data_IF_941593259928
#
_entry.id   IF_941593259928
#
_cell.length_a   1.000
_cell.length_b   1.000
_cell.length_c   1.000
_cell.angle_alpha   90.00
_cell.angle_beta   90.00
_cell.angle_gamma   90.00
#
_symmetry.space_group_name_H-M   'P 1'
#
loop_
_entity.id
_entity.type
_entity.pdbx_description
1 polymer ?
#
# COMPACT_ATOMS: atom_id res chain seq x y z
N UNK A 1 -15.06 -15.65 4.85
CA UNK A 1 -13.75 -14.90 4.31
C UNK A 1 -12.78 -15.77 3.33
N UNK A 2 -13.02 -15.11 1.78
CA UNK A 2 -12.39 -15.58 0.88
C UNK A 2 -11.06 -15.82 1.13
N UNK A 3 -9.95 -16.85 0.64
CA UNK A 3 -8.66 -17.02 0.67
C UNK A 3 -8.01 -17.39 -0.59
N UNK A 4 -7.24 -16.30 -1.39
CA UNK A 4 -6.93 -16.77 -2.88
C UNK A 4 -5.52 -16.63 -2.34
N UNK A 5 -4.64 -17.59 -3.62
CA UNK A 5 -3.35 -17.59 -3.53
C UNK A 5 -3.03 -16.41 -3.98
N UNK A 6 -1.64 -15.65 -3.84
CA UNK A 6 -0.93 -14.76 -4.64
C UNK A 6 -0.19 -15.33 -5.25
N UNK A 7 -0.54 -15.48 -6.60
CA UNK A 7 0.67 -15.76 -7.46
C UNK A 7 1.38 -15.25 -8.61
N UNK A 8 2.50 -14.69 -8.20
CA UNK A 8 3.05 -13.82 -9.43
C UNK A 8 3.06 -12.55 -9.09
N UNK A 9 4.31 -11.20 -9.15
CA UNK A 9 4.68 -10.73 -9.20
C UNK A 9 3.14 -9.26 -9.38
N UNK A 10 2.77 -9.45 -10.50
CA UNK A 10 1.11 -8.43 -10.27
C UNK A 10 0.29 -8.64 -9.79
N UNK A 11 0.20 -10.22 -8.94
CA UNK A 11 -1.10 -9.81 -8.00
C UNK A 11 -0.69 -9.46 -7.02
N UNK A 12 0.64 -10.07 -6.70
CA UNK A 12 1.10 -9.32 -5.17
C UNK A 12 1.51 -7.88 -4.89
N UNK A 13 1.88 -7.14 -6.05
CA UNK A 13 1.08 -5.59 -6.13
C UNK A 13 -0.16 -5.59 -5.86
N UNK A 14 -0.42 -5.69 -6.17
CA UNK A 14 -2.07 -5.50 -6.51
C UNK A 14 -2.89 -5.69 -5.00
N UNK A 15 -2.30 -6.63 -4.37
CA UNK A 15 -2.75 -7.13 -2.88
C UNK A 15 -2.60 -5.84 -1.76
N UNK A 16 -0.63 -5.97 -2.18
CA UNK A 16 -0.07 -5.19 -1.16
C UNK A 16 -0.69 -3.34 -1.90
N UNK A 17 -1.33 -3.24 -2.52
CA UNK A 17 -1.63 -1.18 -2.98
C UNK A 17 -3.05 -2.03 -2.19
N UNK A 18 -3.80 -2.68 -2.38
CA UNK A 18 -5.46 -2.53 -1.71
C UNK A 18 -4.81 -2.68 -0.14
N UNK A 19 -3.93 -3.60 0.55
CA UNK A 19 -4.02 -3.34 2.00
C UNK A 19 -3.55 -1.67 2.01
N UNK A 20 -2.46 -1.32 1.41
CA UNK A 20 -2.47 0.21 1.88
C UNK A 20 -3.58 1.41 1.41
N UNK A 21 -4.61 1.21 0.19
CA UNK A 21 -5.21 1.79 -0.24
C UNK A 21 -6.69 1.69 0.73
N UNK A 22 -6.82 0.96 1.63
CA UNK A 22 -7.76 0.72 2.49
C UNK A 22 -8.29 1.48 3.47
N UNK A 23 -7.15 2.27 3.91
CA UNK A 23 -7.29 3.28 4.77
C UNK A 23 -8.29 4.51 3.80
N UNK A 24 -7.54 4.67 2.85
CA UNK A 24 -7.98 6.09 1.93
C UNK A 24 -9.54 5.41 1.45
N UNK A 25 -9.99 4.10 0.92
CA UNK A 25 -10.74 3.27 0.09
C UNK A 25 -12.51 3.79 1.17
N UNK A 26 -12.11 3.60 2.74
CA UNK A 26 -13.33 3.79 3.79
C UNK A 26 -13.19 5.28 3.88
N UNK A 27 -12.50 6.34 4.07
CA UNK A 27 -12.83 7.28 4.35
C UNK A 27 -11.93 7.68 5.23
N UNK A 28 -11.15 6.50 6.27
CA UNK A 28 -10.13 7.11 7.67
C UNK A 28 -9.56 7.91 7.29
N UNK A 29 -8.16 7.97 6.29
CA UNK A 29 -7.21 8.83 5.91
C UNK A 29 -7.42 9.23 4.34
N UNK A 30 -7.06 10.80 4.53
CA UNK A 30 -7.09 11.27 2.54
C UNK A 30 -6.21 10.43 1.86
N UNK A 31 -4.66 10.01 2.21
CA UNK A 31 -4.04 9.45 1.71
C UNK A 31 -3.20 8.40 2.46
N UNK A 32 -2.60 7.61 1.46
CA UNK A 32 -2.42 6.36 2.59
C UNK A 32 -1.12 6.77 3.00
N UNK A 33 0.07 7.51 2.77
CA UNK A 33 0.81 7.87 3.82
C UNK A 33 0.02 8.72 5.48
N UNK A 34 -0.99 8.69 5.24
CA UNK A 34 -1.74 9.37 6.54
C UNK A 34 -2.01 8.37 7.39
N UNK A 35 -1.86 7.05 7.29
CA UNK A 35 -2.49 5.49 7.97
C UNK A 35 -1.26 5.40 9.12
N UNK A 36 -1.39 5.65 9.76
CA UNK A 36 -0.64 5.27 11.09
C UNK A 36 -0.32 3.55 11.32
N UNK A 37 -1.27 3.06 11.28
CA UNK A 37 -0.65 1.54 11.82
C UNK A 37 -1.05 0.96 10.13
N UNK A 38 0.71 1.25 9.17
CA UNK A 38 0.97 0.70 7.60
C UNK A 38 2.12 0.41 7.65
N UNK A 39 2.43 -0.74 7.09
CA UNK A 39 3.83 -1.02 6.65
C UNK A 39 3.97 0.25 5.51
N UNK A 40 3.21 0.91 4.97
CA UNK A 40 3.75 1.68 3.56
C UNK A 40 4.84 2.59 4.12
N UNK A 41 4.82 3.34 5.13
CA UNK A 41 6.58 4.04 5.78
C UNK A 41 7.33 3.35 5.97
N UNK A 42 7.50 1.89 6.40
CA UNK A 42 8.25 1.00 6.39
C UNK A 42 9.39 0.83 5.41
N UNK A 43 8.62 1.00 4.55
CA UNK A 43 9.17 0.90 3.17
C UNK A 43 9.92 2.27 2.72
N UNK A 44 9.36 3.73 2.98
CA UNK A 44 10.04 4.41 2.55
C UNK A 44 11.21 5.06 3.85
N UNK A 45 11.69 4.33 5.08
CA UNK A 45 12.27 4.36 5.75
C UNK A 45 13.71 3.72 5.91
N UNK A 46 14.50 4.43 5.72
CA UNK A 46 15.90 3.58 6.04
C UNK A 46 16.38 2.83 7.93
N UNK A 47 15.23 3.00 8.55
CA UNK A 47 15.26 2.34 9.55
C UNK A 47 15.49 0.45 9.46
N UNK A 48 16.27 0.03 10.76
CA UNK A 48 16.26 -1.33 11.13
C UNK A 48 15.02 -2.29 11.36
N UNK A 49 14.19 -2.65 10.23
CA UNK A 49 12.68 -3.73 10.35
C UNK A 49 13.22 -5.43 9.92
N UNK A 50 12.12 -5.75 10.54
CA UNK A 50 12.07 -7.12 10.41
C UNK A 50 11.22 -7.74 8.90
N UNK A 51 10.77 -6.43 8.04
CA UNK A 51 10.53 -6.58 6.62
C UNK A 51 11.64 -7.07 5.68
N UNK A 52 11.22 -7.97 4.74
CA UNK A 52 11.97 -7.83 3.45
C UNK A 52 11.65 -6.73 2.38
N UNK A 53 12.40 -5.64 2.84
CA UNK A 53 12.06 -4.24 1.93
C UNK A 53 12.40 -4.56 0.59
N UNK A 54 13.55 -5.31 0.80
CA UNK A 54 14.93 -5.05 -1.00
C UNK A 54 13.96 -6.17 -1.71
N UNK A 55 13.06 -7.38 -0.74
CA UNK A 55 12.65 -8.18 -1.96
C UNK A 55 11.50 -7.20 -2.69
N UNK A 56 10.36 -6.52 -1.97
CA UNK A 56 9.03 -5.74 -2.17
C UNK A 56 9.94 -4.72 -3.24
N UNK A 57 10.35 -3.99 -2.73
CA UNK A 57 11.26 -2.54 -3.06
C UNK A 57 11.55 -3.86 -4.68
N UNK A 58 12.05 -4.51 -5.26
CA UNK A 58 12.93 -5.32 -6.32
C UNK A 58 11.52 -5.25 -7.32
N UNK A 59 10.52 -6.54 -6.31
CA UNK A 59 9.11 -6.73 -7.17
C UNK A 59 8.41 -5.15 -8.11
N UNK A 60 8.30 -4.44 -7.14
CA UNK A 60 7.86 -3.02 -7.79
C UNK A 60 9.03 -2.63 -8.57
N UNK A 61 10.25 -2.52 -8.69
CA UNK A 61 10.98 -2.21 -9.67
C UNK A 61 12.14 -0.63 -8.80
N UNK A 62 11.81 -1.09 -7.76
CA UNK A 62 12.61 0.11 -6.52
C UNK A 62 11.64 0.92 -6.20
N UNK A 63 11.99 2.18 -5.26
CA UNK A 63 11.46 3.09 -4.17
C UNK A 63 10.68 3.25 -5.06
N UNK A 64 11.42 4.57 -5.81
CA UNK A 64 10.30 5.50 -7.05
C UNK A 64 8.88 4.86 -7.85
N UNK A 65 9.04 3.33 -8.32
CA UNK A 65 8.27 2.49 -8.89
C UNK A 65 7.21 2.50 -7.84
N UNK A 66 7.80 1.92 -7.13
CA UNK A 66 6.75 1.87 -5.60
C UNK A 66 5.82 2.83 -5.20
N UNK A 67 6.32 3.83 -4.62
CA UNK A 67 5.74 5.08 -5.16
C UNK A 67 4.81 5.59 -5.80
N UNK A 68 5.43 5.28 -7.09
CA UNK A 68 4.63 5.60 -8.05
C UNK A 68 2.93 4.81 -8.49
N UNK A 69 3.50 3.50 -8.18
CA UNK A 69 2.12 2.39 -8.15
C UNK A 69 1.47 3.01 -6.96
N UNK A 70 1.52 3.13 -6.35
CA UNK A 70 0.34 3.87 -4.92
C UNK A 70 0.25 5.20 -4.86
N UNK A 71 0.54 5.98 -5.97
CA UNK A 71 0.09 6.96 -5.98
C UNK A 71 -1.25 6.93 -7.03
N UNK A 72 -1.76 5.91 -7.39
CA UNK A 72 -2.87 5.03 -8.66
C UNK A 72 -3.66 6.04 -7.85
N UNK A 73 -5.15 6.04 -8.68
CA UNK A 73 -6.30 6.73 -8.11
C UNK A 73 -6.77 5.43 -7.10
N UNK A 74 -7.22 6.10 -6.36
CA UNK A 74 -8.04 4.84 -5.42
C UNK A 74 -9.61 5.06 -5.30
N UNK A 75 -10.61 4.20 -5.80
CA UNK A 75 -12.21 4.04 -5.58
C UNK A 75 -12.14 4.25 -4.08
N UNK A 76 -13.62 5.45 -3.72
CA UNK A 76 -13.52 5.78 -2.16
C UNK A 76 -14.89 5.46 -2.35
N UNK A 77 -15.28 4.27 -1.57
CA UNK A 77 -16.29 3.96 -1.19
C UNK A 77 -17.63 4.72 0.20
N UNK A 78 -16.86 5.69 1.06
CA UNK A 78 -17.53 6.67 1.38
C UNK A 78 -16.78 7.70 1.35
N UNK A 79 -17.67 9.31 0.99
CA UNK A 79 -16.76 10.14 0.85
C UNK A 79 -16.58 10.71 2.33
N UNK A 80 -15.55 11.28 1.72
CA UNK A 80 -14.92 11.93 2.92
C UNK A 80 -15.57 12.59 3.79
N UNK A 81 -16.21 12.99 4.66
CA UNK A 81 -17.16 13.41 5.50
C UNK A 81 -16.06 14.62 6.02
N UNK A 82 -16.04 15.72 5.13
CA UNK A 82 -15.04 17.00 6.12
C UNK A 82 -15.93 17.44 6.95
N UNK A 83 -15.92 17.24 8.23
CA UNK A 83 -16.86 18.01 9.75
C UNK A 83 -16.12 19.28 9.35
#
# INVERSE_FOLDING_TARGET
MKIELVEGDDAFKRVLHYIHANPVHHGFVPRIEMWKPSSYKIFLSTEKTNLERDYVLKVFGGLEKFVEYHSRPIDKKTKWIDD
#
